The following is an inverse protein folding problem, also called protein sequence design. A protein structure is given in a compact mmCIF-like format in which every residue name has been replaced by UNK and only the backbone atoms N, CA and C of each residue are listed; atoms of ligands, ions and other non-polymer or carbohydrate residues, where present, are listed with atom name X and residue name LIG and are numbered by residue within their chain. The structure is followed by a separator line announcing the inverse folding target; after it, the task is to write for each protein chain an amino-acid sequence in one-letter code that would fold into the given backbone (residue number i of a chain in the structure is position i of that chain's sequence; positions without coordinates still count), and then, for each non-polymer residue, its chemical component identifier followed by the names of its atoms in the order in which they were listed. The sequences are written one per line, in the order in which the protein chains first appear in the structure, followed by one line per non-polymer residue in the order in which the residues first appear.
data_IF_947875412542
#
_entry.id   IF_947875412542
#
_cell.length_a   1.000
_cell.length_b   1.000
_cell.length_c   1.000
_cell.angle_alpha   90.00
_cell.angle_beta   90.00
_cell.angle_gamma   90.00
#
_symmetry.space_group_name_H-M   'P 1'
#
loop_
_entity.id
_entity.type
_entity.pdbx_description
1 polymer ?
#
# COMPACT_ATOMS: atom_id res chain seq x y z
N UNK A 1 -34.43 -19.14 15.03
CA UNK A 1 -33.94 -18.95 13.23
C UNK A 1 -33.37 -18.71 12.55
N UNK A 2 -32.53 -19.85 12.43
CA UNK A 2 -30.84 -19.68 11.49
C UNK A 2 -31.12 -19.03 10.35
N UNK A 3 -30.45 -18.39 10.33
CA UNK A 3 -30.36 -17.52 8.70
C UNK A 3 -29.65 -17.81 7.68
N UNK A 4 -30.35 -18.38 6.77
CA UNK A 4 -30.52 -19.29 5.66
C UNK A 4 -29.37 -18.60 4.52
N UNK A 5 -28.20 -18.85 4.76
CA UNK A 5 -26.96 -18.09 4.08
C UNK A 5 -27.43 -18.74 2.53
N UNK A 6 -28.40 -17.54 2.00
CA UNK A 6 -28.36 -18.06 0.16
C UNK A 6 -27.44 -17.65 -0.30
N UNK A 7 -26.38 -19.07 -0.96
CA UNK A 7 -25.12 -18.76 -1.95
C UNK A 7 -25.63 -18.04 -3.03
N UNK A 8 -27.17 -18.46 -4.21
CA UNK A 8 -27.31 -17.67 -5.16
C UNK A 8 -27.02 -16.42 -5.05
N UNK A 9 -28.30 -15.72 -3.85
CA UNK A 9 -27.88 -14.29 -3.50
C UNK A 9 -26.80 -13.90 -3.43
N UNK A 10 -25.83 -14.58 -2.92
CA UNK A 10 -24.62 -13.84 -2.44
C UNK A 10 -23.89 -14.12 -3.89
N UNK A 11 -24.16 -14.90 -4.73
CA UNK A 11 -23.18 -14.69 -5.63
C UNK A 11 -23.39 -14.27 -7.20
N UNK A 12 -24.80 -13.98 -7.39
CA UNK A 12 -25.36 -12.96 -8.11
C UNK A 12 -25.16 -11.05 -7.60
N UNK A 13 -24.83 -11.03 -6.12
CA UNK A 13 -24.12 -9.93 -5.40
C UNK A 13 -22.75 -9.84 -6.07
N UNK A 14 -22.08 -11.02 -5.78
CA UNK A 14 -20.93 -10.88 -6.66
C UNK A 14 -21.01 -10.45 -7.77
N UNK A 15 -21.46 -11.26 -8.70
CA UNK A 15 -21.47 -10.84 -10.25
C UNK A 15 -21.75 -9.23 -10.48
N UNK A 16 -23.00 -8.99 -9.89
CA UNK A 16 -23.09 -7.47 -10.09
C UNK A 16 -22.61 -6.69 -9.16
N UNK A 17 -21.33 -7.03 -8.38
CA UNK A 17 -20.18 -6.13 -7.90
C UNK A 17 -19.41 -6.65 -9.38
N UNK A 18 -19.80 -5.56 -10.40
CA UNK A 18 -18.66 -5.31 -12.00
C UNK A 18 -17.33 -5.65 -11.09
N UNK A 19 -15.98 -6.60 -11.47
CA UNK A 19 -15.01 -6.14 -11.31
C UNK A 19 -14.38 -4.97 -11.97
N UNK A 20 -14.33 -3.51 -11.48
CA UNK A 20 -13.87 -2.39 -12.52
C UNK A 20 -12.45 -2.29 -12.64
N UNK A 21 -12.38 -3.30 -14.43
CA UNK A 21 -11.08 -3.10 -14.65
C UNK A 21 -10.10 -1.73 -14.38
N UNK A 22 -9.41 -1.77 -13.31
CA UNK A 22 -8.62 -0.60 -13.36
C UNK A 22 -7.93 0.50 -14.33
N UNK A 23 -7.90 1.07 -14.24
CA UNK A 23 -7.53 2.31 -15.94
C UNK A 23 -6.83 3.19 -15.00
N UNK A 24 -5.47 3.63 -15.60
CA UNK A 24 -4.61 5.32 -14.45
C UNK A 24 -4.89 5.79 -15.71
N UNK A 25 -5.27 7.44 -15.53
CA UNK A 25 -5.51 7.71 -16.87
C UNK A 25 -6.11 7.71 -17.70
N UNK A 26 -6.58 6.35 -17.94
CA UNK A 26 -7.02 6.33 -19.50
C UNK A 26 -6.31 4.99 -19.82
N UNK A 27 -5.18 4.64 -18.99
CA UNK A 27 -4.68 3.22 -19.61
C UNK A 27 -4.59 2.54 -18.79
N UNK A 28 -5.06 1.02 -19.31
CA UNK A 28 -5.41 0.14 -18.50
C UNK A 28 -3.94 -0.74 -17.95
N UNK A 29 -4.53 -1.50 -16.66
CA UNK A 29 -3.25 -2.10 -16.05
C UNK A 29 -2.60 -3.13 -16.82
N UNK A 30 -2.60 -4.14 -17.86
CA UNK A 30 -2.29 -4.24 -18.74
C UNK A 30 -0.84 -3.35 -19.44
N UNK A 31 -1.71 -2.46 -20.07
CA UNK A 31 -0.54 -1.53 -20.85
C UNK A 31 -0.08 -0.85 -19.77
N UNK A 32 -0.32 -0.61 -18.44
CA UNK A 32 1.15 0.51 -17.77
C UNK A 32 1.82 -0.91 -17.45
N UNK A 33 1.90 -1.90 -17.40
CA UNK A 33 3.13 -3.15 -16.96
C UNK A 33 4.11 -2.97 -18.15
N UNK A 34 3.52 -3.15 -19.31
CA UNK A 34 4.14 -2.94 -20.93
C UNK A 34 4.95 -1.86 -21.11
N UNK A 35 4.47 -0.33 -20.77
CA UNK A 35 4.81 1.21 -20.57
C UNK A 35 6.74 1.01 -20.04
N UNK A 36 7.07 1.54 -21.03
CA UNK A 36 8.72 2.34 -20.64
C UNK A 36 8.46 3.03 -19.45
N UNK A 37 9.50 3.66 -18.32
CA UNK A 37 9.59 4.09 -17.50
C UNK A 37 9.47 5.54 -17.51
N UNK A 38 9.94 5.95 -19.41
CA UNK A 38 9.93 7.56 -19.53
C UNK A 38 8.46 7.93 -19.76
N UNK A 39 7.86 6.67 -20.50
CA UNK A 39 6.25 7.05 -20.92
C UNK A 39 5.53 7.03 -19.90
N UNK A 40 5.67 6.50 -18.91
CA UNK A 40 5.05 6.24 -17.86
C UNK A 40 5.33 8.01 -16.91
N UNK A 41 6.30 8.35 -16.90
CA UNK A 41 6.56 9.34 -16.59
C UNK A 41 6.03 10.67 -16.99
N UNK A 42 5.59 10.75 -18.05
CA UNK A 42 4.49 11.80 -18.79
C UNK A 42 3.28 11.35 -18.31
N UNK A 43 2.79 10.40 -17.88
CA UNK A 43 1.84 10.05 -17.46
C UNK A 43 1.12 10.32 -15.87
N UNK A 44 2.16 10.23 -15.39
CA UNK A 44 2.46 10.38 -13.65
C UNK A 44 1.97 11.83 -13.44
N UNK A 45 1.78 12.37 -11.88
CA UNK A 45 1.76 13.67 -11.55
C UNK A 45 3.01 14.01 -11.62
N UNK A 46 2.99 15.73 -11.63
CA UNK A 46 4.62 16.51 -11.57
C UNK A 46 5.39 15.84 -10.57
N UNK A 47 5.54 15.64 -9.12
CA UNK A 47 6.02 14.99 -8.65
C UNK A 47 6.98 13.52 -8.99
N UNK A 48 6.26 12.81 -8.93
CA UNK A 48 6.64 11.33 -9.31
C UNK A 48 7.53 11.82 -10.68
N UNK A 49 6.90 11.96 -11.36
CA UNK A 49 7.55 12.60 -13.13
C UNK A 49 8.67 13.05 -12.90
N UNK A 50 9.05 14.19 -11.93
CA UNK A 50 10.13 14.72 -11.56
C UNK A 50 11.30 13.80 -10.94
N UNK A 51 10.74 13.26 -10.04
CA UNK A 51 11.57 12.12 -9.60
C UNK A 51 12.07 11.03 -10.11
N UNK A 52 11.50 10.27 -11.04
CA UNK A 52 11.49 9.33 -12.78
C UNK A 52 12.66 10.29 -13.05
N UNK A 53 12.99 11.90 -13.58
CA UNK A 53 13.58 12.06 -15.08
C UNK A 53 14.73 12.67 -13.59
N UNK A 54 15.16 12.69 -12.37
CA UNK A 54 16.20 12.84 -11.76
C UNK A 54 16.93 11.72 -11.37
N UNK A 55 16.35 10.65 -11.94
CA UNK A 55 16.88 8.90 -12.26
C UNK A 55 17.29 8.36 -10.51
N UNK A 56 16.15 7.17 -10.67
CA UNK A 56 16.29 6.13 -9.78
C UNK A 56 17.62 5.56 -9.09
N UNK A 57 18.14 6.06 -7.89
CA UNK A 57 19.25 5.41 -7.14
C UNK A 57 19.34 4.00 -7.24
N UNK A 58 20.46 3.59 -7.05
CA UNK A 58 20.67 2.07 -6.70
C UNK A 58 20.11 1.81 -5.46
N UNK A 59 19.76 2.32 -4.29
CA UNK A 59 19.01 1.79 -3.42
C UNK A 59 17.63 1.32 -3.67
N UNK A 60 16.50 2.14 -4.28
CA UNK A 60 15.19 1.86 -5.05
C UNK A 60 15.47 0.76 -6.37
N UNK A 61 16.49 0.68 -7.27
CA UNK A 61 16.62 -0.18 -7.92
C UNK A 61 16.85 -1.74 -7.33
N UNK A 62 17.49 -1.75 -6.31
CA UNK A 62 17.59 -2.45 -5.34
C UNK A 62 16.14 -3.51 -4.85
N UNK A 63 15.31 -2.54 -4.51
CA UNK A 63 14.13 -2.80 -3.77
C UNK A 63 13.37 -3.51 -4.71
N UNK A 64 13.23 -2.89 -5.95
CA UNK A 64 12.57 -3.72 -7.51
C UNK A 64 12.82 -4.68 -7.74
N UNK A 65 14.08 -5.10 -7.49
CA UNK A 65 15.08 -6.39 -7.61
C UNK A 65 14.69 -7.61 -6.42
N UNK A 66 14.11 -7.27 -5.74
CA UNK A 66 13.89 -7.88 -4.09
C UNK A 66 12.71 -8.53 -4.70
N UNK A 67 11.31 -7.08 -4.84
CA UNK A 67 10.24 -7.33 -5.26
C UNK A 67 10.32 -8.37 -6.41
N UNK A 68 10.65 -8.19 -7.49
CA UNK A 68 10.69 -9.27 -8.55
C UNK A 68 11.18 -10.79 -8.20
N UNK A 69 11.78 -10.72 -7.50
CA UNK A 69 12.22 -12.16 -7.02
C UNK A 69 11.35 -13.22 -5.96
N UNK A 70 11.19 -11.70 -5.06
CA UNK A 70 9.71 -12.58 -3.86
C UNK A 70 8.32 -12.93 -5.24
N UNK A 71 7.99 -12.26 -5.53
CA UNK A 71 6.91 -12.40 -6.48
C UNK A 71 7.35 -13.27 -7.78
N UNK A 72 8.07 -14.18 -8.02
CA UNK A 72 8.32 -15.60 -9.24
C UNK A 72 8.73 -16.50 -7.91
N UNK A 73 9.28 -16.45 -6.48
CA UNK A 73 9.15 -17.30 -6.17
C UNK A 73 8.36 -17.95 -5.43
N UNK A 74 6.84 -16.97 -5.29
CA UNK A 74 5.67 -17.51 -4.80
C UNK A 74 4.81 -18.33 -5.60
N UNK A 75 4.08 -18.86 -4.60
CA UNK A 75 3.49 -20.10 -4.85
C UNK A 75 2.11 -19.80 -5.43
N UNK A 76 1.86 -20.61 -7.15
CA UNK A 76 0.62 -20.02 -7.46
C UNK A 76 -0.67 -20.22 -6.35
N UNK A 77 -1.71 -18.69 -6.39
CA UNK A 77 -1.95 -18.58 -5.29
C UNK A 77 -2.02 -18.22 -4.40
N UNK A 78 -0.31 -17.77 -3.71
CA UNK A 78 -0.06 -17.75 -2.43
C UNK A 78 0.62 -16.19 -3.00
N UNK A 79 0.41 -15.33 -1.47
CA UNK A 79 0.69 -13.90 -1.19
C UNK A 79 2.69 -14.27 -1.64
N UNK A 80 3.38 -13.25 -1.96
CA UNK A 80 4.31 -13.18 -2.32
C UNK A 80 5.31 -12.65 -0.28
N UNK A 81 6.08 -13.21 0.12
CA UNK A 81 7.02 -13.06 0.83
C UNK A 81 7.43 -11.39 0.94
N UNK A 82 7.35 -11.09 2.58
CA UNK A 82 7.10 -9.83 2.44
C UNK A 82 8.48 -8.96 2.73
N UNK A 83 8.90 -8.22 2.05
CA UNK A 83 10.21 -7.14 1.48
C UNK A 83 9.96 -6.22 2.56
N UNK A 84 10.79 -6.39 3.62
CA UNK A 84 11.01 -5.25 4.57
C UNK A 84 11.84 -3.66 4.22
N UNK A 85 11.61 -2.94 3.50
CA UNK A 85 11.68 -1.45 3.70
C UNK A 85 11.75 -0.54 4.53
N UNK A 86 12.62 0.37 4.32
CA UNK A 86 13.01 1.82 4.64
C UNK A 86 13.07 2.84 4.01
N UNK A 87 13.11 2.83 2.51
CA UNK A 87 12.42 3.80 1.77
C UNK A 87 10.86 3.93 1.35
N UNK A 88 10.66 5.22 2.34
CA UNK A 88 9.55 5.64 2.21
C UNK A 88 9.11 6.91 1.02
N UNK A 89 10.06 6.92 0.62
CA UNK A 89 10.61 7.71 -0.89
C UNK A 89 10.37 7.44 -2.16
N UNK A 90 10.17 5.63 -1.72
CA UNK A 90 10.21 5.08 -3.17
C UNK A 90 8.26 5.63 -3.96
N UNK A 91 8.26 5.73 -4.94
CA UNK A 91 7.13 5.44 -5.98
C UNK A 91 6.37 4.38 -5.64
N UNK A 92 5.33 3.79 -6.08
CA UNK A 92 4.82 2.66 -6.67
C UNK A 92 4.79 2.78 -7.78
N UNK A 93 5.66 1.65 -8.46
CA UNK A 93 5.61 1.38 -10.02
C UNK A 93 4.81 -0.10 -10.56
N UNK A 94 4.28 -0.07 -11.53
CA UNK A 94 3.46 -1.04 -11.66
C UNK A 94 3.23 -2.20 -11.72
N UNK A 95 4.41 -2.39 -11.79
CA UNK A 95 5.81 -4.03 -11.82
C UNK A 95 4.93 -4.79 -10.09
N UNK A 96 5.08 -3.18 -8.93
CA UNK A 96 5.05 -3.55 -8.33
C UNK A 96 4.38 -4.23 -7.25
N UNK A 97 3.05 -4.10 -7.98
CA UNK A 97 1.52 -4.59 -7.85
C UNK A 97 1.23 -5.74 -7.55
N UNK A 98 0.55 -6.45 -6.79
CA UNK A 98 0.42 -7.71 -5.77
C UNK A 98 1.99 -8.36 -5.24
N UNK A 99 2.45 -7.52 -4.69
CA UNK A 99 3.56 -7.41 -4.09
C UNK A 99 3.45 -7.48 -2.84
N UNK A 100 4.17 -7.72 -1.51
CA UNK A 100 3.71 -7.34 -0.26
C UNK A 100 5.05 -6.33 0.18
N UNK A 101 4.90 -5.91 1.01
CA UNK A 101 5.73 -4.51 1.11
C UNK A 101 6.08 -4.40 2.47
N UNK A 102 7.03 -4.59 3.24
CA UNK A 102 6.79 -4.32 4.96
C UNK A 102 7.42 -2.47 5.34
N UNK A 103 6.60 -1.49 5.14
CA UNK A 103 6.76 -0.04 4.95
C UNK A 103 7.42 0.36 6.44
N UNK A 104 8.56 0.55 7.01
CA UNK A 104 8.82 0.99 8.19
C UNK A 104 8.11 2.12 8.50
N UNK A 105 7.73 2.59 9.90
CA UNK A 105 7.17 3.69 10.56
C UNK A 105 7.67 4.57 11.40
N UNK A 106 8.96 4.01 11.58
CA UNK A 106 10.16 4.75 12.67
C UNK A 106 9.71 3.86 13.90
N UNK A 107 9.35 2.46 14.17
CA UNK A 107 8.90 1.45 15.27
C UNK A 107 8.64 0.25 14.53
N UNK A 108 7.65 0.20 13.69
CA UNK A 108 7.37 -0.80 13.03
C UNK A 108 7.63 -1.15 11.72
N UNK A 109 7.49 -2.08 11.30
CA UNK A 109 7.46 -2.50 9.66
C UNK A 109 5.62 -2.94 9.17
N UNK A 110 4.97 -1.92 8.98
CA UNK A 110 3.44 -2.14 8.68
C UNK A 110 3.61 -2.80 7.11
N UNK A 111 2.91 -3.78 7.18
CA UNK A 111 2.39 -5.09 6.12
C UNK A 111 1.80 -4.33 5.30
N UNK A 112 2.21 -3.90 3.63
CA UNK A 112 1.47 -3.25 2.64
C UNK A 112 1.31 -4.29 1.67
N UNK A 113 0.20 -4.61 1.28
CA UNK A 113 0.05 -5.44 0.02
C UNK A 113 -0.43 -4.51 -1.38
N UNK A 114 0.07 -4.46 -2.11
CA UNK A 114 -0.23 -3.39 -3.61
C UNK A 114 -1.06 -3.63 -3.86
N UNK A 115 -1.54 -2.50 -3.97
CA UNK A 115 -3.14 -2.32 -5.26
C UNK A 115 -2.68 -1.85 -6.22
N UNK A 116 -3.64 -2.36 -7.10
CA UNK A 116 -3.64 -1.36 -8.42
C UNK A 116 -3.61 0.42 -8.74
N UNK A 117 -4.77 0.27 -7.71
CA UNK A 117 -4.96 2.06 -7.05
C UNK A 117 -4.03 2.75 -6.39
N UNK A 118 -2.80 1.90 -6.10
CA UNK A 118 -1.55 2.29 -5.20
C UNK A 118 -0.45 3.02 -6.51
N UNK A 119 -0.84 2.85 -7.43
CA UNK A 119 0.36 3.28 -8.59
C UNK A 119 0.27 4.48 -8.48
N UNK A 120 1.30 5.13 -8.75
CA UNK A 120 1.98 6.39 -8.44
C UNK A 120 1.46 7.08 -7.10
N UNK A 121 1.71 6.58 -6.16
CA UNK A 121 2.02 7.21 -4.66
C UNK A 121 3.18 6.73 -4.29
N UNK A 122 3.16 7.66 -3.29
CA UNK A 122 4.69 6.92 -2.43
C UNK A 122 4.20 6.35 -1.71
N UNK A 123 5.21 4.79 -1.07
CA UNK A 123 4.87 4.49 -0.32
C UNK A 123 4.88 5.22 1.11
N UNK A 124 5.37 6.12 1.87
CA UNK A 124 5.15 6.90 2.64
C UNK A 124 3.72 7.13 3.28
N UNK A 125 2.88 7.01 2.15
CA UNK A 125 1.48 7.57 2.15
C UNK A 125 0.48 6.43 2.76
N UNK A 126 1.20 5.43 2.98
CA UNK A 126 0.65 3.76 3.31
C UNK A 126 0.97 3.82 4.34
N UNK A 127 2.03 4.49 5.11
CA UNK A 127 2.33 3.98 6.81
C UNK A 127 2.40 5.29 7.35
N UNK A 128 1.72 5.10 8.00
CA UNK A 128 1.39 6.34 9.57
C UNK A 128 2.67 6.58 10.41
N UNK A 129 3.36 7.60 10.64
CA UNK A 129 4.73 7.58 11.38
C UNK A 129 4.16 7.48 12.44
N UNK A 130 3.23 7.84 12.97
CA UNK A 130 2.89 8.39 13.87
C UNK A 130 1.38 7.55 14.54
N UNK A 131 0.86 7.64 15.91
CA UNK A 131 -0.60 7.06 16.47
C UNK A 131 -1.38 8.19 16.34
N UNK A 132 -2.70 8.47 15.68
CA UNK A 132 -3.55 9.60 16.00
C UNK A 132 -3.97 9.46 17.11
N UNK A 133 -3.88 11.09 17.95
CA UNK A 133 -4.80 11.07 19.10
C UNK A 133 -6.12 11.51 18.78
N UNK A 134 -6.87 10.46 19.83
CA UNK A 134 -8.01 10.79 19.53
C UNK A 134 -8.23 10.85 20.91
N UNK A 135 -9.45 12.22 21.15
CA UNK A 135 -9.48 13.10 22.12
C UNK A 135 -10.53 12.35 22.81
N UNK A 136 -10.11 11.50 24.39
CA UNK A 136 -10.95 10.57 24.80
C UNK A 136 -11.04 11.48 26.18
N UNK A 137 -12.02 10.89 27.22
CA UNK A 137 -11.96 11.32 28.78
C UNK A 137 -9.91 11.44 29.22
N UNK A 138 -9.59 12.47 29.95
CA UNK A 138 -8.36 12.15 30.37
C UNK A 138 -8.74 10.95 31.63
N UNK A 139 -7.65 10.06 30.89
CA UNK A 139 -7.24 8.93 31.87
C UNK A 139 -6.44 9.39 33.10
N UNK A 140 -7.21 8.70 34.25
CA UNK A 140 -6.24 8.95 35.73
C UNK A 140 -4.73 9.37 35.27
N UNK A 141 -3.77 10.15 35.65
CA UNK A 141 -2.37 10.66 35.43
C UNK A 141 -2.46 11.47 33.95
N UNK A 142 -3.15 11.60 33.48
CA UNK A 142 -3.02 12.51 32.02
C UNK A 142 -3.08 13.82 32.14
N UNK A 143 -4.12 14.78 32.92
CA UNK A 143 -3.65 16.00 33.18
C UNK A 143 -2.97 16.13 34.84
N UNK A 144 -2.36 17.21 34.37
CA UNK A 144 -1.33 17.61 35.88
C UNK A 144 -2.14 17.77 36.87
N UNK A 145 -3.90 17.93 36.97
CA UNK A 145 -4.24 17.76 38.18
C UNK A 145 -4.82 16.71 38.89
N UNK A 146 -4.38 15.59 37.54
CA UNK A 146 -5.06 13.91 38.58
C UNK A 146 -3.89 13.26 38.36
N UNK A 147 -2.74 14.21 38.56
CA UNK A 147 -1.72 13.07 39.04
C UNK A 147 -1.44 12.80 40.45
N UNK A 148 -2.13 13.65 41.26
CA UNK A 148 -2.60 13.78 42.74
C UNK A 148 -3.37 12.60 43.48
N UNK A 149 -4.50 12.06 42.39
CA UNK A 149 -5.67 11.35 42.91
C UNK A 149 -5.00 10.08 43.27
N UNK A 150 -5.26 9.40 44.20
CA UNK A 150 -4.47 8.25 44.94
C UNK A 150 -5.62 7.05 44.22
N UNK A 151 -5.03 6.39 43.32
CA UNK A 151 -5.81 4.97 42.83
C UNK A 151 -6.10 4.22 44.01
N UNK A 152 -7.55 3.99 44.26
CA UNK A 152 -8.31 2.79 44.59
C UNK A 152 -8.04 1.75 44.47
#
# INVERSE_FOLDING_TARGET
MADEYDAEQAAELKRKRAFRKFSYRGVDLDQLLDMSSDSLAEIFPARQRRRINRGLKRRPMGLIKKLRKAKQEAEANEKPDVVKTHLRDMIVVPEMIGSVVGIYSGKEFNQVEIKPEMVGHYLAEFSISYRPVKHGRPGIGATHSSRFIPLK
#
